data_IF_151380624982
#
_entry.id   IF_151380624982
#
_cell.length_a   1.000
_cell.length_b   1.000
_cell.length_c   1.000
_cell.angle_alpha   90.00
_cell.angle_beta   90.00
_cell.angle_gamma   90.00
#
_symmetry.space_group_name_H-M   'P 1'
#
loop_
_entity.id
_entity.type
_entity.pdbx_description
1 polymer ?
#
# COMPACT_ATOMS: atom_id res chain seq x y z
N UNK A 1 -33.72 28.25 -52.43
CA UNK A 1 -33.72 29.63 -51.61
C UNK A 1 -33.97 29.21 -50.17
N UNK A 2 -33.26 28.66 -49.38
CA UNK A 2 -32.10 29.19 -48.21
C UNK A 2 -32.95 29.52 -47.23
N UNK A 3 -31.83 29.01 -45.97
CA UNK A 3 -31.96 29.18 -44.41
C UNK A 3 -33.10 29.10 -43.64
N UNK A 4 -32.83 28.16 -43.15
CA UNK A 4 -31.83 27.49 -41.53
C UNK A 4 -32.18 28.22 -40.31
N UNK A 5 -32.22 26.94 -39.03
CA UNK A 5 -32.39 26.89 -37.81
C UNK A 5 -33.61 26.49 -37.25
N UNK A 6 -33.68 26.04 -36.57
CA UNK A 6 -33.01 25.68 -34.95
C UNK A 6 -33.44 24.68 -34.44
N UNK A 7 -32.28 23.82 -33.57
CA UNK A 7 -32.66 22.68 -32.30
C UNK A 7 -32.42 20.95 -32.75
N UNK A 8 -31.69 21.05 -32.58
CA UNK A 8 -30.83 19.32 -32.33
C UNK A 8 -30.51 19.81 -31.03
N UNK A 9 -31.00 18.95 -29.71
CA UNK A 9 -30.62 18.41 -28.39
C UNK A 9 -31.02 17.84 -28.02
N UNK A 10 -31.87 16.63 -28.21
CA UNK A 10 -32.75 15.77 -27.21
C UNK A 10 -32.72 13.84 -27.64
N UNK A 11 -31.24 13.56 -27.03
CA UNK A 11 -31.15 11.73 -26.97
C UNK A 11 -30.01 10.92 -27.08
N UNK A 12 -29.32 11.87 -26.33
CA UNK A 12 -27.83 10.94 -25.78
C UNK A 12 -27.70 10.92 -24.48
N UNK A 13 -28.77 10.55 -23.20
CA UNK A 13 -28.43 10.59 -22.04
C UNK A 13 -28.97 9.06 -21.39
N UNK A 14 -29.45 8.15 -22.40
CA UNK A 14 -30.03 7.19 -21.43
C UNK A 14 -29.34 5.44 -21.28
N UNK A 15 -27.83 5.99 -22.02
CA UNK A 15 -26.51 5.16 -21.92
C UNK A 15 -25.61 4.62 -21.06
N UNK A 16 -25.45 5.82 -19.93
CA UNK A 16 -24.76 5.57 -19.13
C UNK A 16 -24.75 5.61 -17.86
N UNK A 17 -26.40 5.28 -17.37
CA UNK A 17 -26.59 4.77 -16.02
C UNK A 17 -26.09 3.62 -15.42
N UNK A 18 -26.18 2.71 -16.45
CA UNK A 18 -25.92 0.88 -15.74
C UNK A 18 -24.62 0.56 -15.44
N UNK A 19 -23.79 1.37 -16.39
CA UNK A 19 -22.18 1.12 -16.35
C UNK A 19 -21.64 1.44 -14.84
N UNK A 20 -21.97 2.85 -14.46
CA UNK A 20 -21.81 3.03 -13.12
C UNK A 20 -22.09 2.72 -12.02
N UNK A 21 -23.33 1.92 -12.20
CA UNK A 21 -24.10 1.00 -10.94
C UNK A 21 -23.21 -0.33 -11.00
N UNK A 22 -22.96 -0.59 -12.05
CA UNK A 22 -22.00 -2.12 -12.42
C UNK A 22 -20.12 -2.01 -11.93
N UNK A 23 -19.87 -0.87 -11.93
CA UNK A 23 -18.72 -0.55 -11.34
C UNK A 23 -18.52 -0.05 -10.06
N UNK A 24 -19.73 0.36 -9.23
CA UNK A 24 -19.97 0.52 -7.78
C UNK A 24 -19.92 -1.00 -7.18
N UNK A 25 -21.17 -1.73 -7.81
CA UNK A 25 -21.26 -3.03 -7.26
C UNK A 25 -20.08 -4.26 -7.54
N UNK A 26 -18.83 -3.84 -8.66
CA UNK A 26 -18.00 -4.51 -8.43
C UNK A 26 -16.73 -3.85 -7.57
N UNK A 27 -16.65 -3.05 -7.20
CA UNK A 27 -15.86 -2.25 -6.48
C UNK A 27 -16.79 -2.62 -4.85
N UNK A 28 -17.40 -2.23 -4.77
CA UNK A 28 -18.31 -2.79 -3.62
C UNK A 28 -18.37 -4.49 -3.03
N UNK A 29 -18.28 -5.27 -3.77
CA UNK A 29 -17.98 -6.45 -4.07
C UNK A 29 -16.96 -6.98 -3.45
N UNK A 30 -15.89 -6.58 -4.46
CA UNK A 30 -13.72 -6.31 -4.44
C UNK A 30 -13.62 -6.10 -2.72
N UNK A 31 -13.89 -4.67 -2.49
CA UNK A 31 -13.90 -4.48 -1.24
C UNK A 31 -14.32 -5.35 0.26
N UNK A 32 -15.43 -5.77 -0.15
CA UNK A 32 -16.01 -7.05 0.84
C UNK A 32 -15.52 -8.04 1.03
N UNK A 33 -14.89 -8.59 -0.14
CA UNK A 33 -13.84 -10.02 -0.24
C UNK A 33 -12.44 -9.61 0.41
N UNK A 34 -12.09 -8.37 -0.01
CA UNK A 34 -10.93 -7.73 0.92
C UNK A 34 -11.11 -8.19 2.22
N UNK A 35 -12.16 -8.38 2.74
CA UNK A 35 -12.62 -7.91 4.16
C UNK A 35 -12.75 -9.56 5.23
N UNK A 36 -11.99 -10.62 4.74
CA UNK A 36 -11.83 -11.18 5.62
C UNK A 36 -10.25 -11.41 6.00
N UNK A 37 -9.99 -10.16 6.65
CA UNK A 37 -8.81 -9.62 7.43
C UNK A 37 -9.10 -9.92 8.52
N UNK A 38 -8.72 -11.56 9.67
CA UNK A 38 -8.48 -12.02 10.67
C UNK A 38 -8.19 -10.48 11.43
N UNK A 39 -9.28 -10.48 12.32
CA UNK A 39 -9.31 -9.48 13.31
C UNK A 39 -8.33 -9.91 14.54
N UNK A 40 -7.66 -9.08 14.55
CA UNK A 40 -7.08 -9.78 15.41
C UNK A 40 -7.70 -10.08 17.21
N UNK A 41 -8.27 -11.33 17.25
CA UNK A 41 -8.35 -11.69 18.66
C UNK A 41 -7.42 -13.37 18.99
N UNK A 42 -6.47 -12.91 19.76
CA UNK A 42 -5.34 -13.79 19.79
C UNK A 42 -5.17 -14.50 20.82
N UNK A 43 -7.27 -15.22 20.92
CA UNK A 43 -7.16 -16.06 22.26
C UNK A 43 -7.10 -17.86 21.56
N UNK A 44 -7.12 -17.82 20.20
CA UNK A 44 -7.48 -18.95 19.33
C UNK A 44 -5.76 -19.62 18.52
N UNK A 45 -5.16 -19.06 19.00
CA UNK A 45 -3.86 -18.29 18.40
C UNK A 45 -2.74 -19.50 17.10
N UNK A 46 -2.53 -20.38 17.72
CA UNK A 46 -1.78 -21.58 16.77
C UNK A 46 -2.11 -22.27 15.78
N UNK A 47 -3.50 -22.71 15.59
CA UNK A 47 -4.00 -23.22 13.76
C UNK A 47 -4.12 -22.09 12.86
N UNK A 48 -4.54 -21.11 13.32
CA UNK A 48 -4.93 -19.92 12.27
C UNK A 48 -3.49 -18.79 11.84
N UNK A 49 -2.43 -18.90 12.83
CA UNK A 49 -1.30 -18.26 12.47
C UNK A 49 -0.20 -19.19 11.42
N UNK A 50 -0.17 -20.63 12.00
CA UNK A 50 0.38 -21.46 11.07
C UNK A 50 -0.01 -21.26 9.40
N UNK A 51 -1.44 -21.47 9.53
CA UNK A 51 -1.83 -21.19 8.01
C UNK A 51 -2.10 -20.03 7.49
N UNK A 52 -2.12 -18.85 8.18
CA UNK A 52 -1.78 -17.50 7.98
C UNK A 52 0.11 -17.30 7.02
N UNK A 53 0.99 -18.22 7.71
CA UNK A 53 2.28 -18.74 7.72
C UNK A 53 2.36 -19.00 6.37
N UNK A 54 1.76 -20.36 6.05
CA UNK A 54 2.02 -21.81 5.61
C UNK A 54 1.66 -20.75 4.11
N UNK A 55 0.33 -20.40 3.69
CA UNK A 55 -0.89 -19.60 2.41
C UNK A 55 -0.22 -18.74 2.17
N UNK A 56 0.33 -17.65 3.03
CA UNK A 56 0.89 -16.21 2.33
C UNK A 56 1.56 -16.41 0.83
N UNK A 57 0.77 -15.59 -0.13
CA UNK A 57 1.22 -15.70 -1.37
C UNK A 57 2.78 -15.66 -1.23
N UNK A 58 3.09 -14.69 -1.21
CA UNK A 58 4.55 -14.28 -1.67
C UNK A 58 5.36 -14.61 -0.39
N UNK A 59 6.30 -15.61 -0.37
CA UNK A 59 6.57 -16.32 0.57
C UNK A 59 8.36 -15.84 1.10
N UNK A 60 8.88 -15.27 -0.22
CA UNK A 60 9.98 -14.50 0.06
C UNK A 60 9.82 -12.91 0.31
N UNK A 61 8.96 -12.00 0.21
CA UNK A 61 8.34 -10.95 0.92
C UNK A 61 8.07 -11.70 2.90
N UNK A 62 7.41 -12.67 2.70
CA UNK A 62 7.07 -12.95 4.52
C UNK A 62 8.20 -13.50 4.80
N UNK A 63 9.22 -13.96 4.35
CA UNK A 63 10.87 -14.66 4.73
C UNK A 63 11.62 -13.20 4.76
N UNK A 64 11.27 -12.59 4.18
CA UNK A 64 12.39 -10.95 4.63
C UNK A 64 11.73 -10.53 5.93
N UNK A 65 10.33 -10.26 5.83
CA UNK A 65 9.84 -9.26 6.84
C UNK A 65 9.58 -9.84 8.00
N UNK A 66 9.01 -11.20 8.06
CA UNK A 66 8.37 -11.77 9.55
C UNK A 66 8.97 -12.99 9.75
N UNK A 67 9.05 -13.23 10.97
CA UNK A 67 9.39 -14.81 11.18
C UNK A 67 8.03 -15.41 12.20
N UNK A 68 8.48 -16.49 12.09
CA UNK A 68 7.73 -17.65 13.10
C UNK A 68 8.14 -17.82 13.96
N UNK A 69 7.58 -17.73 15.01
CA UNK A 69 8.28 -18.39 16.34
C UNK A 69 7.14 -18.86 17.04
N UNK A 70 7.63 -19.64 18.29
CA UNK A 70 7.02 -21.05 18.76
C UNK A 70 7.13 -19.92 20.35
N UNK A 71 6.01 -20.13 20.81
CA UNK A 71 5.71 -19.63 22.49
C UNK A 71 5.25 -20.60 23.10
N UNK A 72 5.45 -21.40 23.89
CA UNK A 72 5.18 -22.47 24.48
C UNK A 72 4.43 -23.98 22.86
N UNK A 73 3.07 -23.64 22.82
CA UNK A 73 2.29 -24.07 22.02
C UNK A 73 1.73 -23.21 21.44
N UNK A 74 1.67 -22.29 20.88
CA UNK A 74 1.36 -21.32 19.95
C UNK A 74 2.65 -20.88 18.62
N UNK A 75 1.97 -20.42 17.68
CA UNK A 75 2.97 -19.83 16.74
C UNK A 75 2.45 -18.42 17.06
N UNK A 76 3.46 -18.11 17.13
CA UNK A 76 3.30 -16.04 16.62
C UNK A 76 4.36 -16.14 15.48
N UNK A 77 3.84 -15.11 14.78
CA UNK A 77 4.37 -14.45 13.80
C UNK A 77 4.86 -12.92 14.22
N UNK A 78 6.01 -12.69 14.07
CA UNK A 78 6.70 -11.40 14.66
C UNK A 78 7.22 -10.37 13.39
N UNK A 79 7.86 -9.35 13.13
CA UNK A 79 8.72 -8.60 12.61
C UNK A 79 9.78 -9.38 12.44
N UNK A 80 10.80 -9.14 11.56
CA UNK A 80 11.87 -9.43 11.88
C UNK A 80 13.15 -8.75 12.29
N UNK A 81 13.75 -9.00 13.32
CA UNK A 81 14.28 -8.84 14.20
C UNK A 81 15.31 -6.95 13.83
N UNK A 82 15.91 -7.17 12.77
CA UNK A 82 16.27 -6.29 12.28
C UNK A 82 15.12 -4.96 11.93
N UNK A 83 13.95 -5.00 11.13
CA UNK A 83 13.43 -4.15 11.57
C UNK A 83 12.31 -3.70 12.89
N UNK A 84 12.51 -4.50 13.47
CA UNK A 84 12.47 -4.15 15.26
C UNK A 84 13.47 -3.21 15.51
N UNK A 85 14.44 -3.65 15.42
CA UNK A 85 15.68 -2.71 15.59
C UNK A 85 15.79 -1.34 15.22
N UNK A 86 15.19 -0.98 14.19
CA UNK A 86 14.95 -0.12 13.10
C UNK A 86 13.68 0.61 13.52
N UNK A 87 12.73 0.14 14.79
CA UNK A 87 12.32 1.13 15.39
C UNK A 87 10.63 0.62 14.21
N UNK A 88 10.32 -0.30 13.52
CA UNK A 88 9.67 -0.89 13.07
C UNK A 88 8.24 -1.32 14.01
N UNK A 89 7.15 -1.07 13.55
CA UNK A 89 6.09 -2.35 14.00
C UNK A 89 5.41 -3.05 13.01
N UNK A 90 5.07 -4.26 13.55
CA UNK A 90 3.93 -4.90 12.76
C UNK A 90 2.36 -4.51 13.41
N UNK A 91 1.84 -3.51 12.09
CA UNK A 91 0.66 -3.09 12.34
C UNK A 91 -0.63 -3.97 12.12
N UNK A 92 -0.24 -4.71 10.83
CA UNK A 92 -1.31 -5.53 10.40
C UNK A 92 -0.90 -6.90 9.11
N UNK A 93 -1.11 -7.68 9.34
CA UNK A 93 -0.87 -8.59 7.99
C UNK A 93 -2.09 -9.27 7.67
N UNK A 94 -1.89 -10.16 6.21
CA UNK A 94 -2.74 -10.92 6.14
C UNK A 94 -2.33 -12.13 5.38
N UNK A 95 -3.16 -12.80 4.18
CA UNK A 95 -2.29 -13.85 3.24
C UNK A 95 -1.80 -13.02 1.63
N UNK A 96 -2.03 -11.52 2.16
CA UNK A 96 -1.69 -10.86 0.67
C UNK A 96 -1.17 -9.42 0.86
N UNK A 97 -1.23 -9.10 2.18
CA UNK A 97 -0.67 -7.78 2.67
C UNK A 97 0.10 -7.68 3.74
N UNK A 98 1.36 -7.18 4.31
CA UNK A 98 2.02 -6.72 5.43
C UNK A 98 1.93 -5.12 5.45
N UNK A 99 1.72 -4.56 7.17
CA UNK A 99 1.25 -3.17 7.00
C UNK A 99 2.26 -3.23 8.21
N UNK A 100 3.41 -1.86 8.13
CA UNK A 100 4.77 -1.84 9.18
C UNK A 100 4.18 -0.50 9.83
N UNK A 101 4.56 -0.25 10.92
CA UNK A 101 4.45 1.33 11.57
C UNK A 101 5.32 1.99 11.78
N UNK A 102 6.10 3.09 11.62
CA UNK A 102 7.61 3.62 12.08
C UNK A 102 7.05 5.07 12.40
N UNK A 103 7.18 5.44 13.61
CA UNK A 103 7.19 7.15 14.52
C UNK A 103 8.49 7.18 13.41
N UNK A 104 8.07 8.63 13.45
CA UNK A 104 9.22 9.24 13.17
C UNK A 104 9.62 10.54 13.42
N UNK A 105 8.49 11.77 14.42
CA UNK A 105 8.83 12.44 14.81
C UNK A 105 7.83 13.17 15.69
N UNK A 106 8.30 14.33 16.66
CA UNK A 106 7.01 14.69 17.31
C UNK A 106 7.56 16.47 17.12
N UNK A 107 6.46 17.54 17.09
CA UNK A 107 6.19 18.54 16.73
C UNK A 107 5.54 19.58 17.96
N UNK A 108 5.69 20.75 17.86
CA UNK A 108 5.07 21.30 18.49
C UNK A 108 3.18 21.37 17.72
N UNK A 109 3.23 21.24 16.08
CA UNK A 109 2.03 21.54 15.38
C UNK A 109 1.67 21.15 14.24
N UNK A 110 1.07 20.59 13.62
CA UNK A 110 0.86 20.28 12.49
C UNK A 110 1.75 21.13 10.97
N UNK A 111 0.99 22.32 11.30
CA UNK A 111 2.36 22.96 10.18
C UNK A 111 3.82 22.73 10.34
N UNK A 112 4.56 22.51 11.41
CA UNK A 112 5.79 22.37 11.72
C UNK A 112 5.83 20.54 11.21
N UNK A 113 5.21 19.95 11.76
CA UNK A 113 5.46 18.57 11.09
C UNK A 113 5.05 18.57 9.40
N UNK A 114 4.08 19.00 9.40
CA UNK A 114 3.70 18.81 7.81
C UNK A 114 5.07 19.66 7.14
N UNK A 115 5.48 20.69 7.21
CA UNK A 115 7.03 21.56 6.81
C UNK A 115 8.37 20.56 6.89
N UNK A 116 8.10 19.58 8.21
CA UNK A 116 9.10 18.88 8.11
C UNK A 116 9.37 17.88 7.10
N UNK A 117 8.20 17.32 6.52
CA UNK A 117 7.65 16.15 6.16
C UNK A 117 7.76 16.41 4.53
N UNK A 118 7.59 17.59 4.33
CA UNK A 118 7.73 18.04 2.80
C UNK A 118 9.48 18.54 2.33
N UNK A 119 10.13 18.46 3.08
CA UNK A 119 11.14 18.67 3.44
C UNK A 119 12.14 17.86 3.45
N UNK A 120 11.85 16.63 3.32
CA UNK A 120 12.71 15.57 3.83
C UNK A 120 13.17 15.34 4.71
N UNK A 121 12.83 15.23 5.82
CA UNK A 121 12.85 14.86 7.36
C UNK A 121 12.85 13.39 7.37
N UNK A 122 12.82 12.20 6.17
CA UNK A 122 12.87 10.93 6.05
C UNK A 122 13.05 11.12 4.93
N UNK A 123 14.05 9.77 4.04
CA UNK A 123 14.14 9.38 2.75
C UNK A 123 13.88 8.34 3.07
N UNK A 124 12.55 7.65 2.50
CA UNK A 124 11.55 6.51 2.44
C UNK A 124 12.52 5.43 1.24
N UNK A 125 12.85 5.42 0.33
CA UNK A 125 13.43 5.12 -0.34
C UNK A 125 15.15 4.26 -0.19
N UNK A 126 15.54 5.00 0.87
CA UNK A 126 16.69 4.30 1.58
C UNK A 126 16.55 3.89 2.81
N UNK A 127 15.09 3.58 3.55
CA UNK A 127 15.24 2.98 4.67
C UNK A 127 15.45 1.57 4.78
N UNK A 128 15.50 0.94 5.63
CA UNK A 128 15.85 -0.67 5.91
C UNK A 128 14.27 -1.23 5.06
N UNK A 129 12.83 -1.22 5.61
CA UNK A 129 12.08 -1.60 4.67
C UNK A 129 12.04 -1.55 3.07
N UNK A 130 12.59 -0.23 2.50
CA UNK A 130 12.83 -0.24 0.98
C UNK A 130 13.78 -1.26 0.67
N UNK A 131 15.16 -1.28 1.30
CA UNK A 131 16.47 -1.97 0.98
C UNK A 131 15.94 -3.40 1.32
N UNK A 132 15.01 -3.84 2.39
CA UNK A 132 14.53 -5.33 2.26
C UNK A 132 13.88 -6.13 0.91
N UNK A 133 12.56 -4.80 0.71
CA UNK A 133 11.95 -5.20 -0.36
C UNK A 133 12.76 -5.01 -2.12
N UNK A 134 13.76 -4.55 -1.83
CA UNK A 134 14.10 -4.12 -3.39
C UNK A 134 15.53 -5.86 -3.19
N UNK A 135 16.17 -5.79 -2.21
CA UNK A 135 16.71 -6.97 -1.83
C UNK A 135 16.38 -8.67 -2.20
N UNK A 136 14.84 -8.62 -1.71
CA UNK A 136 14.27 -10.29 -1.82
C UNK A 136 14.05 -10.01 -2.94
N UNK A 137 13.62 -9.23 -3.91
CA UNK A 137 12.99 -9.03 -5.03
C UNK A 137 14.38 -9.32 -6.40
N UNK A 138 15.52 -9.04 -5.78
CA UNK A 138 17.01 -8.73 -6.87
C UNK A 138 17.13 -10.25 -6.54
N UNK A 139 16.64 -11.11 -5.37
CA UNK A 139 17.49 -12.36 -5.09
C UNK A 139 16.50 -13.35 -5.64
N UNK A 140 15.84 -12.82 -5.96
CA UNK A 140 14.81 -13.72 -7.37
C UNK A 140 15.31 -13.48 -8.90
N UNK A 141 16.05 -12.41 -8.82
CA UNK A 141 16.15 -11.86 -10.43
C UNK A 141 15.34 -11.28 -10.65
N UNK A 142 14.35 -10.91 -10.20
CA UNK A 142 13.27 -9.49 -10.76
C UNK A 142 13.86 -8.24 -10.39
N UNK A 143 12.90 -7.37 -11.11
CA UNK A 143 13.52 -5.95 -10.94
C UNK A 143 12.70 -4.97 -9.76
N UNK A 144 13.29 -3.75 -9.20
CA UNK A 144 12.12 -3.09 -8.79
C UNK A 144 12.22 -1.92 -9.59
N UNK A 145 10.90 -1.30 -9.65
CA UNK A 145 11.09 -0.36 -10.15
C UNK A 145 10.03 0.98 -9.40
N UNK A 146 10.97 2.10 -8.90
CA UNK A 146 10.78 3.18 -8.47
C UNK A 146 10.03 4.26 -9.05
N UNK A 147 8.66 4.48 -8.51
CA UNK A 147 7.66 5.58 -9.45
C UNK A 147 7.72 6.92 -8.43
N UNK A 148 7.49 8.13 -8.98
CA UNK A 148 7.24 9.08 -8.27
C UNK A 148 6.01 8.75 -7.53
N UNK A 149 5.75 10.36 -6.47
CA UNK A 149 5.06 10.60 -5.55
C UNK A 149 3.48 10.22 -6.25
N UNK A 150 3.09 10.74 -7.46
CA UNK A 150 2.19 10.79 -7.71
C UNK A 150 1.13 9.50 -7.86
N UNK A 151 2.14 8.54 -8.64
CA UNK A 151 1.64 6.88 -8.07
C UNK A 151 1.31 6.12 -6.59
N UNK A 152 2.41 6.73 -5.71
CA UNK A 152 2.33 6.48 -4.66
C UNK A 152 1.04 6.94 -4.07
N UNK A 153 0.49 8.33 -4.24
CA UNK A 153 -0.80 8.70 -3.94
C UNK A 153 -2.10 8.04 -4.66
N UNK A 154 -2.11 7.70 -5.86
CA UNK A 154 -2.74 6.52 -6.67
C UNK A 154 -2.93 5.62 -5.94
N UNK A 155 -1.91 4.84 -5.18
CA UNK A 155 -1.90 3.84 -5.14
C UNK A 155 -2.90 3.27 -3.81
N UNK A 156 -2.23 4.15 -2.96
CA UNK A 156 -2.55 4.47 -1.01
C UNK A 156 -3.85 5.30 -1.20
N UNK A 157 -4.86 5.67 -2.34
CA UNK A 157 -6.73 6.14 -3.00
C UNK A 157 -6.69 4.52 -2.83
N UNK A 158 -6.25 3.73 -3.88
CA UNK A 158 -7.53 2.95 -4.63
C UNK A 158 -7.00 1.34 -3.68
N UNK A 159 -6.28 1.11 -2.57
CA UNK A 159 -5.94 0.40 -1.48
C UNK A 159 -6.03 0.54 -0.27
N UNK A 160 -6.17 -0.70 0.23
CA UNK A 160 -6.21 -0.70 1.49
C UNK A 160 -5.61 -0.25 2.60
N UNK A 161 -5.98 0.61 3.32
CA UNK A 161 -5.26 1.50 4.23
C UNK A 161 -5.04 0.75 5.46
N UNK A 162 -4.01 1.04 6.29
CA UNK A 162 -4.02 0.20 7.87
C UNK A 162 -4.30 1.84 8.87
N UNK A 163 -4.16 2.95 8.02
CA UNK A 163 -4.38 4.00 9.12
C UNK A 163 -5.76 4.24 9.68
N UNK A 164 -5.71 4.53 10.93
CA UNK A 164 -7.19 4.55 11.54
C UNK A 164 -8.07 6.46 10.98
N UNK A 165 -8.76 6.56 10.56
CA UNK A 165 -9.32 7.76 10.37
C UNK A 165 -9.81 9.06 11.85
N UNK A 166 -9.52 9.56 12.33
CA UNK A 166 -10.43 10.05 13.36
C UNK A 166 -10.15 11.43 13.96
N UNK A 167 -10.83 12.43 14.32
CA UNK A 167 -10.59 13.75 14.48
C UNK A 167 -9.25 14.20 15.07
N UNK A 168 -8.53 15.09 14.48
CA UNK A 168 -7.26 15.04 15.19
C UNK A 168 -6.04 14.65 14.53
N UNK A 169 -6.23 14.00 13.28
CA UNK A 169 -5.16 13.30 12.42
C UNK A 169 -5.42 13.80 10.90
N UNK A 170 -4.07 13.76 10.49
CA UNK A 170 -4.45 14.59 9.11
C UNK A 170 -3.27 13.10 8.35
N UNK A 171 -3.50 12.31 7.32
CA UNK A 171 -3.16 11.66 6.36
C UNK A 171 -2.25 12.38 4.95
N UNK A 172 -1.65 11.65 4.65
CA UNK A 172 -0.84 12.55 3.36
C UNK A 172 0.44 10.97 2.60
N UNK A 173 -0.50 11.03 0.95
CA UNK A 173 -0.28 9.84 0.55
C UNK A 173 0.54 10.21 -0.95
N UNK A 174 1.03 11.50 -0.62
CA UNK A 174 1.14 12.49 -2.10
C UNK A 174 2.94 12.93 -1.50
N UNK A 175 3.62 12.06 -1.02
CA UNK A 175 4.81 13.04 -0.24
C UNK A 175 6.14 11.57 -0.92
N UNK A 176 5.85 10.56 -0.91
CA UNK A 176 7.26 9.43 -1.09
C UNK A 176 6.75 9.11 -2.33
N UNK A 177 7.71 8.18 -2.80
CA UNK A 177 7.59 7.63 -4.11
C UNK A 177 7.10 6.15 -3.84
N UNK A 178 6.68 5.30 -4.91
CA UNK A 178 6.45 3.85 -4.97
C UNK A 178 7.22 2.87 -5.44
N UNK A 179 7.33 1.58 -4.64
CA UNK A 179 7.87 0.57 -5.55
C UNK A 179 7.58 -0.60 -5.91
N UNK A 180 7.20 -0.91 -7.11
CA UNK A 180 6.69 -1.75 -7.60
C UNK A 180 7.80 -3.07 -8.05
N UNK A 181 8.04 -4.36 -7.75
CA UNK A 181 8.48 -5.36 -8.21
C UNK A 181 8.40 -6.26 -9.24
N UNK A 182 8.78 -6.25 -10.41
CA UNK A 182 8.48 -7.11 -11.40
C UNK A 182 9.13 -8.58 -11.71
N UNK A 183 8.69 -9.13 -12.39
CA UNK A 183 9.41 -10.35 -12.89
C UNK A 183 9.95 -10.59 -14.15
N UNK A 184 10.92 -11.70 -14.19
CA UNK A 184 11.57 -11.35 -15.82
C UNK A 184 10.28 -11.28 -16.91
N UNK A 185 9.26 -11.66 -16.85
CA UNK A 185 8.17 -11.41 -17.61
C UNK A 185 7.93 -9.92 -18.13
N UNK A 186 7.99 -9.38 -16.92
CA UNK A 186 7.19 -7.66 -16.91
C UNK A 186 6.37 -7.29 -16.08
N UNK A 187 5.89 -8.69 -15.40
CA UNK A 187 4.76 -8.57 -14.46
C UNK A 187 4.70 -8.07 -13.04
N UNK A 188 4.25 -7.25 -12.87
CA UNK A 188 3.75 -7.30 -11.65
C UNK A 188 3.73 -8.21 -10.37
N UNK A 189 4.63 -7.96 -9.24
CA UNK A 189 4.97 -9.27 -8.28
C UNK A 189 4.34 -8.69 -6.98
N UNK A 190 4.96 -7.50 -6.41
CA UNK A 190 4.74 -6.82 -5.25
C UNK A 190 4.39 -5.11 -5.69
N UNK A 191 3.79 -4.71 -4.66
CA UNK A 191 4.15 -3.02 -4.61
C UNK A 191 4.18 -2.85 -3.22
N UNK A 192 4.94 -2.05 -3.17
CA UNK A 192 5.24 -1.05 -1.28
C UNK A 192 5.04 0.51 -1.69
N UNK A 193 3.86 0.84 -1.00
CA UNK A 193 3.41 2.36 -0.75
C UNK A 193 4.03 2.58 0.53
N UNK A 194 3.92 4.14 1.10
CA UNK A 194 4.27 4.53 2.05
C UNK A 194 2.87 5.50 2.38
N UNK A 195 2.16 5.83 3.68
CA UNK A 195 1.74 7.15 3.89
C UNK A 195 1.92 7.33 5.29
N UNK A 196 1.79 8.80 5.33
CA UNK A 196 2.04 9.41 6.81
C UNK A 196 0.98 9.49 7.44
N UNK A 197 0.80 9.73 8.87
CA UNK A 197 -0.21 9.85 9.72
C UNK A 197 0.91 11.16 10.40
N UNK A 198 -0.03 12.05 10.87
CA UNK A 198 0.24 13.13 11.47
C UNK A 198 -0.50 13.34 12.92
N UNK A 199 -0.80 12.91 14.06
CA UNK A 199 -1.82 12.52 15.25
C UNK A 199 -1.74 14.12 15.95
N UNK A 200 -2.60 14.64 16.07
CA UNK A 200 -2.90 15.47 17.97
C UNK A 200 -2.63 14.90 18.80
N UNK A 201 -1.66 15.12 19.63
CA UNK A 201 -1.43 14.81 21.55
C UNK A 201 -1.21 15.68 22.12
N UNK A 202 -0.65 15.74 23.00
CA UNK A 202 0.46 16.93 23.68
C UNK A 202 1.42 17.15 22.86
N UNK A 203 0.88 17.76 21.86
CA UNK A 203 1.89 18.14 19.97
C UNK A 203 1.54 17.67 19.48
N UNK A 204 1.87 17.38 18.58
CA UNK A 204 2.28 16.56 17.31
C UNK A 204 2.93 15.42 16.76
N UNK A 205 2.51 14.05 16.78
CA UNK A 205 3.15 13.15 16.33
C UNK A 205 3.32 12.85 14.73
N UNK A 206 4.12 12.26 14.20
CA UNK A 206 4.11 11.66 12.91
C UNK A 206 4.44 10.48 12.12
N UNK A 207 3.96 9.53 12.18
CA UNK A 207 4.21 8.55 12.10
C UNK A 207 4.48 7.92 10.16
N UNK A 208 5.40 7.30 9.73
CA UNK A 208 4.61 6.36 8.41
C UNK A 208 4.14 5.12 8.43
N UNK A 209 3.41 4.65 7.61
CA UNK A 209 2.72 3.45 7.24
C UNK A 209 3.28 2.97 5.93
N UNK A 210 3.79 1.95 5.74
CA UNK A 210 4.49 1.10 4.85
C UNK A 210 4.45 -0.52 4.61
N UNK A 211 3.44 -0.43 3.25
CA UNK A 211 2.55 -0.72 2.74
C UNK A 211 2.70 -2.32 2.07
N UNK A 212 2.79 -3.53 2.25
CA UNK A 212 3.20 -3.88 1.03
C UNK A 212 2.28 -5.15 0.46
N UNK A 213 1.74 -4.57 -0.99
CA UNK A 213 0.61 -5.65 -1.43
C UNK A 213 1.03 -6.54 -2.54
N UNK A 214 0.96 -8.02 -1.97
CA UNK A 214 1.33 -9.23 -3.33
C UNK A 214 0.39 -10.03 -3.51
N UNK A 215 -0.59 -9.74 -3.52
CA UNK A 215 -2.11 -10.39 -3.69
C UNK A 215 -2.22 -10.67 -5.20
N UNK A 216 -2.74 -11.31 -5.99
CA UNK A 216 -2.88 -11.31 -7.41
C UNK A 216 -3.94 -10.34 -7.77
N UNK A 217 -4.59 -10.53 -6.97
CA UNK A 217 -6.20 -9.70 -7.06
C UNK A 217 -5.43 -7.76 -7.36
N UNK A 218 -4.86 -7.29 -6.62
CA UNK A 218 -4.17 -6.44 -6.48
C UNK A 218 -3.17 -6.12 -7.56
N UNK A 219 -2.44 -6.83 -7.89
CA UNK A 219 -1.19 -7.33 -9.50
C UNK A 219 -2.14 -7.13 -10.40
N UNK A 220 -3.26 -7.74 -10.67
CA UNK A 220 -4.19 -7.95 -11.80
C UNK A 220 -5.07 -6.24 -11.60
N UNK A 221 -5.25 -5.83 -10.42
CA UNK A 221 -5.63 -4.42 -10.65
C UNK A 221 -4.98 -3.28 -11.15
N UNK A 222 -3.24 -3.41 -10.19
CA UNK A 222 -2.44 -2.48 -11.10
C UNK A 222 -2.06 -2.64 -12.18
N UNK A 223 -2.04 -3.17 -12.85
CA UNK A 223 -2.15 -3.81 -14.88
C UNK A 223 -2.89 -2.97 -15.40
N UNK A 224 -4.38 -3.09 -14.90
CA UNK A 224 -5.30 -2.70 -15.74
C UNK A 224 -5.78 -1.36 -15.11
N UNK A 225 -5.11 -1.01 -14.37
CA UNK A 225 -6.06 0.38 -13.64
C UNK A 225 -4.67 2.17 -14.27
N UNK A 226 -3.69 1.37 -14.10
CA UNK A 226 -2.31 2.16 -14.30
C UNK A 226 -1.61 2.03 -15.99
N UNK A 227 -2.11 3.60 -16.06
CA UNK A 227 -1.64 2.78 -18.14
C UNK A 227 -0.03 2.53 -17.76
N UNK A 228 0.93 2.14 -18.88
CA UNK A 228 1.90 2.00 -19.38
C UNK A 228 2.77 3.50 -19.32
N UNK A 229 2.06 4.31 -20.16
CA UNK A 229 2.41 5.41 -20.38
C UNK A 229 2.73 6.03 -19.06
N UNK A 230 1.64 6.46 -18.12
CA UNK A 230 1.67 6.97 -16.95
C UNK A 230 2.79 6.31 -15.66
N UNK A 231 2.88 4.87 -16.19
CA UNK A 231 4.21 4.89 -15.80
C UNK A 231 5.16 4.79 -16.00
N UNK A 232 5.84 4.88 -17.12
CA UNK A 232 6.92 5.43 -17.97
C UNK A 232 6.83 6.99 -17.61
N UNK A 233 6.11 7.99 -17.35
CA UNK A 233 6.30 9.62 -17.39
C UNK A 233 6.92 9.45 -15.53
N UNK A 234 6.09 8.64 -15.17
CA UNK A 234 6.29 8.30 -13.74
C UNK A 234 7.82 7.48 -12.88
N UNK A 235 8.57 7.00 -14.14
CA UNK A 235 10.09 5.97 -13.22
C UNK A 235 10.70 7.57 -13.10
N UNK A 236 11.15 7.04 -11.84
CA UNK A 236 12.50 7.62 -11.22
C UNK A 236 13.81 6.74 -11.48
N UNK A 237 13.70 5.25 -11.41
CA UNK A 237 14.58 4.54 -11.18
C UNK A 237 14.34 2.89 -11.11
N UNK A 238 15.11 2.21 -12.02
CA UNK A 238 15.04 0.57 -11.70
C UNK A 238 16.42 0.20 -10.93
N UNK A 239 16.05 -0.97 -10.58
CA UNK A 239 17.07 -1.84 -9.70
C UNK A 239 17.18 -3.04 -9.97
N UNK A 240 17.76 -3.28 -10.23
CA UNK A 240 18.43 -4.87 -11.05
C UNK A 240 19.87 -5.88 -10.49
#
# INVERSE_FOLDING_TARGET
MNNLNILITAGLLLGSLTGCQQMQTMADQTVNSISKGVQAYDGWISKGTARVWDEMQNKSIRDKYLILTQEGNNNLIKLNQALLNDKYKLEKRSFDTIYLEKYITHQANFSDANRKIDTGIYISEKDLAAKMFIEQALAKGNEVRQYKKNINALLNRSLKQPITEFNGASNRYDVDPALVEFDKAGSPVAIMTRSWQTISAIGVDSRIYTNLYFGPETMRWFENSISNRSLEDALIRTYR
#
